data_IF_762426937793
#
_entry.id   IF_762426937793
#
_cell.length_a   1.000
_cell.length_b   1.000
_cell.length_c   1.000
_cell.angle_alpha   90.00
_cell.angle_beta   90.00
_cell.angle_gamma   90.00
#
_symmetry.space_group_name_H-M   'P 1'
#
loop_
_entity.id
_entity.type
_entity.pdbx_description
1 polymer ?
#
# COMPACT_ATOMS: atom_id res chain seq x y z
N UNK A 1 -21.14 -63.58 32.88
CA UNK A 1 -19.84 -64.08 33.10
C UNK A 1 -19.75 -65.07 31.68
N UNK A 2 -20.67 -66.00 31.91
CA UNK A 2 -20.76 -67.08 30.84
C UNK A 2 -20.45 -66.53 29.41
N UNK A 3 -21.66 -65.57 29.35
CA UNK A 3 -20.95 -65.14 27.74
C UNK A 3 -19.67 -64.48 27.41
N UNK A 4 -19.21 -63.66 28.48
CA UNK A 4 -17.63 -63.10 28.31
C UNK A 4 -16.79 -64.18 28.71
N UNK A 5 -16.96 -65.29 29.14
CA UNK A 5 -15.91 -66.56 29.08
C UNK A 5 -16.26 -67.31 27.97
N UNK A 6 -17.71 -67.45 27.48
CA UNK A 6 -18.01 -67.83 25.53
C UNK A 6 -17.21 -67.40 24.67
N UNK A 7 -17.17 -65.54 24.95
CA UNK A 7 -16.38 -64.86 23.83
C UNK A 7 -15.19 -65.24 23.92
N UNK A 8 -14.42 -64.94 24.63
CA UNK A 8 -13.08 -65.36 24.96
C UNK A 8 -12.34 -67.09 24.25
N UNK A 9 -13.40 -68.08 25.19
CA UNK A 9 -13.19 -69.39 24.24
C UNK A 9 -13.40 -69.61 22.52
N UNK A 10 -14.71 -68.77 22.34
CA UNK A 10 -14.59 -68.30 20.78
C UNK A 10 -13.30 -67.76 19.99
N UNK A 11 -12.90 -66.89 20.71
CA UNK A 11 -11.64 -65.77 20.30
C UNK A 11 -10.33 -67.16 20.36
N UNK A 12 -9.83 -67.49 21.50
CA UNK A 12 -8.70 -68.44 21.07
C UNK A 12 -8.92 -69.75 20.23
N UNK A 13 -10.31 -70.56 20.31
CA UNK A 13 -10.85 -71.75 19.18
C UNK A 13 -10.73 -70.76 17.48
N UNK A 14 -10.40 -70.18 17.07
CA UNK A 14 -10.30 -69.13 16.05
C UNK A 14 -8.97 -68.60 15.83
N UNK A 15 -8.22 -67.61 16.91
CA UNK A 15 -7.48 -67.17 16.72
C UNK A 15 -6.41 -68.13 16.82
N UNK A 16 -6.28 -69.15 17.95
CA UNK A 16 -4.69 -69.60 18.10
C UNK A 16 -5.02 -71.09 17.58
N UNK A 17 -6.22 -71.61 18.04
CA UNK A 17 -6.38 -73.05 17.29
C UNK A 17 -6.78 -73.02 15.82
N UNK A 18 -6.30 -72.08 15.32
CA UNK A 18 -6.93 -72.33 13.70
C UNK A 18 -8.15 -73.06 12.80
N UNK A 19 -9.19 -73.64 14.01
CA UNK A 19 -10.13 -74.40 13.30
C UNK A 19 -10.65 -73.77 12.01
N UNK A 20 -11.39 -72.36 12.04
CA UNK A 20 -12.13 -72.25 10.78
C UNK A 20 -10.82 -71.25 10.39
N UNK A 21 -10.93 -70.99 8.91
CA UNK A 21 -9.91 -70.79 8.01
C UNK A 21 -10.21 -68.76 8.12
N UNK A 22 -9.50 -68.09 8.46
CA UNK A 22 -9.89 -66.70 8.89
C UNK A 22 -9.75 -66.11 7.51
N UNK A 23 -9.44 -66.34 6.10
CA UNK A 23 -9.40 -65.75 5.25
C UNK A 23 -11.07 -66.07 4.82
N UNK A 24 -11.64 -67.59 4.55
CA UNK A 24 -13.15 -67.63 4.22
C UNK A 24 -13.90 -66.67 5.03
N UNK A 25 -13.70 -66.58 6.64
CA UNK A 25 -14.45 -66.06 7.30
C UNK A 25 -14.86 -64.15 7.13
N UNK A 26 -13.24 -63.77 6.90
CA UNK A 26 -12.83 -62.78 6.46
C UNK A 26 -13.68 -62.35 5.47
N UNK A 27 -13.63 -62.76 4.27
CA UNK A 27 -14.06 -62.76 2.73
C UNK A 27 -15.51 -62.69 2.47
N UNK A 28 -16.68 -63.54 3.81
CA UNK A 28 -17.57 -63.41 3.86
C UNK A 28 -18.03 -61.86 4.97
N UNK A 29 -17.51 -61.81 6.18
CA UNK A 29 -18.10 -60.79 6.79
C UNK A 29 -16.82 -59.22 6.34
N UNK A 30 -16.36 -59.67 5.04
CA UNK A 30 -15.66 -58.02 4.64
C UNK A 30 -16.86 -56.90 4.53
N UNK A 31 -18.04 -57.01 3.97
CA UNK A 31 -18.74 -55.46 4.19
C UNK A 31 -18.92 -55.22 5.37
N UNK A 32 -18.86 -56.20 6.55
CA UNK A 32 -19.06 -55.58 8.02
C UNK A 32 -18.14 -55.46 8.34
N UNK A 33 -17.02 -55.77 8.28
CA UNK A 33 -15.24 -55.10 8.52
C UNK A 33 -15.09 -54.08 7.84
N UNK A 34 -15.28 -53.70 6.79
CA UNK A 34 -15.23 -52.44 5.87
C UNK A 34 -15.81 -51.36 6.84
N UNK A 35 -17.02 -51.64 7.07
CA UNK A 35 -18.32 -51.01 7.77
C UNK A 35 -17.43 -50.39 9.27
N UNK A 36 -16.97 -51.24 10.02
CA UNK A 36 -16.81 -51.30 10.94
C UNK A 36 -15.45 -50.25 11.14
N UNK A 37 -14.34 -51.27 10.40
CA UNK A 37 -12.60 -49.96 9.86
C UNK A 37 -12.80 -49.14 9.81
N UNK A 38 -13.91 -48.76 9.08
CA UNK A 38 -14.19 -47.25 8.37
C UNK A 38 -14.96 -46.52 9.33
N UNK A 39 -15.39 -46.81 10.24
CA UNK A 39 -15.83 -46.24 11.50
C UNK A 39 -17.11 -45.73 10.89
N UNK A 40 -18.02 -46.88 10.53
CA UNK A 40 -19.57 -46.35 9.74
C UNK A 40 -19.56 -45.45 9.13
N UNK A 41 -17.68 -44.71 8.36
CA UNK A 41 -18.28 -43.99 7.19
C UNK A 41 -18.10 -42.75 7.87
N UNK A 42 -18.33 -42.59 9.38
CA UNK A 42 -18.80 -40.65 9.89
C UNK A 42 -17.85 -40.18 9.71
N UNK A 43 -16.34 -40.80 9.71
CA UNK A 43 -15.04 -39.90 9.73
C UNK A 43 -15.10 -39.22 8.32
N UNK A 44 -15.39 -40.17 7.35
CA UNK A 44 -15.79 -39.49 5.95
C UNK A 44 -16.30 -38.27 5.40
N UNK A 45 -17.81 -38.58 6.45
CA UNK A 45 -18.59 -37.71 6.48
C UNK A 45 -18.71 -36.75 6.89
N UNK A 46 -18.29 -36.29 7.76
CA UNK A 46 -17.76 -35.12 8.68
C UNK A 46 -16.68 -34.02 7.76
N UNK A 47 -15.73 -34.88 7.40
CA UNK A 47 -14.49 -34.11 6.83
C UNK A 47 -15.03 -34.00 5.41
N UNK A 48 -15.31 -34.54 4.63
CA UNK A 48 -16.14 -34.55 3.16
C UNK A 48 -17.15 -33.05 3.40
N UNK A 49 -18.44 -33.03 4.41
CA UNK A 49 -19.50 -32.39 4.28
C UNK A 49 -19.25 -31.11 5.34
N UNK A 50 -18.84 -31.52 6.20
CA UNK A 50 -18.73 -30.40 7.71
C UNK A 50 -17.06 -29.72 7.05
N UNK A 51 -16.38 -30.41 6.82
CA UNK A 51 -14.52 -29.64 7.04
C UNK A 51 -14.40 -29.06 6.09
N UNK A 52 -15.16 -29.53 4.51
CA UNK A 52 -14.96 -28.76 3.38
C UNK A 52 -15.88 -27.82 3.18
N UNK A 53 -17.25 -28.02 3.44
CA UNK A 53 -17.78 -27.05 3.56
C UNK A 53 -17.74 -25.72 4.54
N UNK A 54 -17.09 -25.87 5.44
CA UNK A 54 -16.77 -24.84 5.70
C UNK A 54 -15.50 -23.85 5.99
N UNK A 55 -14.50 -24.79 5.52
CA UNK A 55 -13.05 -24.28 4.42
C UNK A 55 -13.34 -23.48 3.08
N UNK A 56 -14.43 -23.66 2.30
CA UNK A 56 -14.79 -23.11 1.26
C UNK A 56 -15.69 -21.81 1.53
N UNK A 57 -16.82 -22.00 2.43
CA UNK A 57 -17.65 -20.85 3.00
C UNK A 57 -16.57 -19.59 3.67
N UNK A 58 -15.36 -20.27 4.19
CA UNK A 58 -14.77 -19.25 4.99
C UNK A 58 -13.90 -18.48 3.49
N UNK A 59 -13.26 -19.66 2.86
CA UNK A 59 -12.48 -18.60 1.75
C UNK A 59 -13.12 -17.79 1.08
N UNK A 60 -14.83 -17.72 0.78
CA UNK A 60 -15.41 -17.09 0.23
C UNK A 60 -15.97 -16.04 0.79
N UNK A 61 -15.79 -16.00 1.73
CA UNK A 61 -16.13 -14.70 2.97
C UNK A 61 -14.89 -13.96 3.00
N UNK A 62 -13.78 -14.89 3.21
CA UNK A 62 -12.36 -14.04 2.83
C UNK A 62 -11.97 -13.07 2.11
N UNK A 63 -12.78 -14.18 0.62
CA UNK A 63 -12.19 -12.87 -0.62
C UNK A 63 -13.43 -12.14 -0.48
N UNK A 64 -14.38 -12.64 -0.25
CA UNK A 64 -15.47 -11.12 -0.78
C UNK A 64 -15.11 -9.92 0.28
N UNK A 65 -14.61 -10.34 1.59
CA UNK A 65 -14.56 -8.95 2.88
C UNK A 65 -13.18 -8.70 2.40
N UNK A 66 -12.01 -9.17 2.14
CA UNK A 66 -10.19 -8.53 1.94
C UNK A 66 -10.58 -7.61 0.23
N UNK A 67 -11.36 -8.01 -1.00
CA UNK A 67 -11.54 -7.51 -1.96
C UNK A 67 -12.01 -6.52 -1.81
N UNK A 68 -13.30 -6.02 -1.49
CA UNK A 68 -14.58 -5.29 -1.51
C UNK A 68 -14.16 -4.44 -0.64
N UNK A 69 -14.04 -5.20 1.14
CA UNK A 69 -14.13 -4.41 2.05
C UNK A 69 -12.95 -3.43 2.32
N UNK A 70 -11.85 -4.40 2.13
CA UNK A 70 -10.52 -3.68 2.80
C UNK A 70 -9.95 -3.35 1.73
N UNK A 71 -10.03 -3.51 0.66
CA UNK A 71 -9.27 -3.26 -0.61
C UNK A 71 -10.11 -1.88 -1.17
N UNK A 72 -11.65 -1.86 -0.93
CA UNK A 72 -12.23 -0.71 -1.65
C UNK A 72 -12.38 0.25 -0.21
N UNK A 73 -12.03 0.26 0.70
CA UNK A 73 -11.74 1.05 1.75
C UNK A 73 -10.94 1.63 1.99
N UNK A 74 -9.79 0.48 1.44
CA UNK A 74 -8.31 1.53 1.58
C UNK A 74 -8.24 3.17 0.42
N UNK A 75 -8.68 1.92 -1.12
CA UNK A 75 -8.60 2.97 -2.26
C UNK A 75 -10.02 4.26 -2.20
N UNK A 76 -10.62 3.38 -1.52
CA UNK A 76 -11.72 5.38 -1.23
C UNK A 76 -10.78 5.95 -0.44
N UNK A 77 -10.24 5.68 0.71
CA UNK A 77 -9.52 6.57 1.64
C UNK A 77 -8.41 7.18 1.12
N UNK A 78 -7.58 6.46 0.29
CA UNK A 78 -6.73 7.21 -0.39
C UNK A 78 -6.84 8.14 -1.12
N UNK A 79 -8.06 7.66 -2.65
CA UNK A 79 -8.69 8.80 -3.41
C UNK A 79 -9.08 9.82 -2.59
N UNK A 80 -9.80 10.39 -1.69
CA UNK A 80 -10.34 11.43 -0.71
C UNK A 80 -9.22 11.60 -0.25
N UNK A 81 -8.22 11.30 0.61
CA UNK A 81 -6.91 11.91 0.70
C UNK A 81 -6.40 12.64 -0.01
N UNK A 82 -6.21 11.54 -1.20
CA UNK A 82 -5.28 12.28 -2.36
C UNK A 82 -5.81 13.68 -2.57
N UNK A 83 -7.26 13.89 -2.69
CA UNK A 83 -8.09 14.73 -3.77
C UNK A 83 -8.15 15.90 -2.79
N UNK A 84 -7.73 15.25 -1.18
CA UNK A 84 -7.57 16.68 0.02
C UNK A 84 -6.71 17.63 -0.15
N UNK A 85 -5.59 16.42 -0.07
CA UNK A 85 -4.34 17.12 -0.13
C UNK A 85 -3.72 18.04 -1.34
N UNK A 86 -4.20 17.54 -2.66
CA UNK A 86 -4.17 18.38 -3.89
C UNK A 86 -5.16 19.39 -3.82
N UNK A 87 -6.14 19.46 -3.18
CA UNK A 87 -6.62 20.89 -3.13
C UNK A 87 -6.02 21.73 -1.65
N UNK A 88 -5.93 21.28 -0.97
CA UNK A 88 -4.98 21.86 0.37
C UNK A 88 -3.85 22.71 -0.83
N UNK A 89 -2.68 22.04 -1.60
CA UNK A 89 -1.74 22.23 -2.21
C UNK A 89 -2.03 23.00 -2.90
N UNK A 90 -2.97 23.14 -3.94
CA UNK A 90 -3.74 24.06 -4.78
C UNK A 90 -4.49 25.61 -4.21
N UNK A 91 -4.35 24.94 -2.81
CA UNK A 91 -5.16 26.31 -2.64
C UNK A 91 -4.02 26.92 -1.86
N UNK A 92 -2.85 26.50 -1.46
CA UNK A 92 -1.89 27.43 -0.77
C UNK A 92 -0.92 27.62 -2.41
N UNK A 93 -0.28 26.79 -3.00
CA UNK A 93 0.68 26.97 -3.51
C UNK A 93 0.30 28.16 -4.64
N UNK A 94 -0.47 28.11 -5.34
CA UNK A 94 -1.37 28.64 -6.73
C UNK A 94 -1.44 30.10 -6.54
N UNK A 95 -2.22 30.19 -4.85
CA UNK A 95 -2.16 31.59 -4.94
C UNK A 95 -1.36 32.63 -3.95
N UNK A 96 -0.24 31.52 -3.22
CA UNK A 96 0.69 32.34 -2.80
C UNK A 96 1.79 32.65 -3.65
N UNK A 97 2.06 31.46 -4.94
CA UNK A 97 2.95 31.56 -6.01
C UNK A 97 2.51 32.53 -6.91
N UNK A 98 1.05 32.74 -7.83
CA UNK A 98 1.08 33.51 -8.22
C UNK A 98 0.83 34.87 -7.80
N UNK A 99 0.64 35.78 -6.37
CA UNK A 99 0.55 36.55 -5.81
C UNK A 99 2.19 37.35 -5.47
N UNK A 100 3.05 36.31 -5.16
CA UNK A 100 4.32 36.81 -5.57
C UNK A 100 4.84 37.04 -6.23
N UNK A 101 4.92 36.17 -7.38
CA UNK A 101 5.18 36.20 -9.21
C UNK A 101 4.91 37.79 -9.52
N UNK A 102 3.61 37.96 -9.29
CA UNK A 102 2.92 39.36 -9.48
C UNK A 102 3.38 40.50 -9.57
N UNK A 103 3.72 40.35 -7.84
CA UNK A 103 4.06 41.54 -7.14
C UNK A 103 5.83 41.79 -7.63
N UNK A 104 6.39 40.57 -7.77
CA UNK A 104 8.08 40.68 -8.28
C UNK A 104 7.83 41.29 -9.37
N UNK A 105 7.25 41.06 -10.48
CA UNK A 105 7.24 41.27 -11.90
C UNK A 105 6.96 42.72 -11.93
N UNK A 106 5.62 43.23 -11.65
CA UNK A 106 5.50 44.45 -11.29
C UNK A 106 6.14 45.41 -11.30
N UNK A 107 7.08 44.80 -9.60
CA UNK A 107 7.95 46.19 -9.42
C UNK A 107 9.35 46.05 -10.06
N UNK A 108 9.67 45.25 -10.25
CA UNK A 108 10.83 45.13 -11.41
C UNK A 108 10.58 45.88 -12.66
N UNK A 109 9.24 45.68 -13.60
CA UNK A 109 8.98 46.64 -14.59
C UNK A 109 9.09 47.86 -14.31
N UNK A 110 8.53 48.77 -12.82
CA UNK A 110 8.14 49.55 -12.49
C UNK A 110 9.72 50.32 -12.27
N UNK A 111 10.45 49.60 -11.37
CA UNK A 111 12.07 49.84 -11.67
C UNK A 111 12.31 50.47 -12.85
N UNK A 112 12.74 49.33 -13.86
CA UNK A 112 12.91 49.39 -15.11
C UNK A 112 12.49 50.76 -15.88
N UNK A 113 10.97 51.11 -15.75
CA UNK A 113 10.47 52.56 -16.64
C UNK A 113 10.89 53.28 -15.47
N UNK A 114 11.37 53.31 -14.21
CA UNK A 114 11.66 54.55 -13.61
C UNK A 114 12.87 55.02 -14.16
N UNK A 115 13.99 53.87 -14.18
CA UNK A 115 15.30 54.16 -14.75
C UNK A 115 15.16 54.01 -15.81
N UNK A 116 14.61 54.30 -17.01
CA UNK A 116 14.39 54.46 -17.99
C UNK A 116 14.12 55.90 -18.27
N UNK A 117 13.59 56.70 -17.51
CA UNK A 117 13.36 58.26 -16.82
C UNK A 117 14.59 58.90 -16.87
N UNK A 118 15.66 58.41 -16.38
CA UNK A 118 17.37 59.06 -16.55
C UNK A 118 17.34 58.79 -17.96
N UNK A 119 17.24 58.63 -18.91
CA UNK A 119 17.94 58.08 -20.08
C UNK A 119 17.00 59.18 -20.90
N UNK A 120 17.22 60.34 -20.46
CA UNK A 120 16.55 61.42 -21.23
C UNK A 120 16.73 61.82 -22.84
N UNK A 121 17.44 61.01 -23.42
CA UNK A 121 17.68 60.74 -25.10
C UNK A 121 18.77 62.08 -25.70
N UNK A 122 18.66 63.13 -24.80
CA UNK A 122 20.02 63.90 -25.41
C UNK A 122 21.03 64.13 -25.18
N UNK A 123 21.40 63.74 -26.21
CA UNK A 123 23.31 63.41 -26.03
C UNK A 123 23.87 64.33 -25.10
N UNK A 124 23.58 65.71 -24.61
CA UNK A 124 24.23 66.79 -24.05
C UNK A 124 24.29 65.94 -22.61
N UNK A 125 23.11 65.19 -22.10
CA UNK A 125 22.97 64.75 -20.36
C UNK A 125 24.16 63.58 -20.45
N UNK A 126 24.35 63.00 -21.49
CA UNK A 126 25.31 61.65 -21.65
C UNK A 126 26.33 61.93 -21.52
N UNK A 127 27.43 63.53 -22.17
CA UNK A 127 28.14 63.77 -22.02
C UNK A 127 28.52 64.28 -20.60
N UNK A 128 27.65 64.82 -20.04
CA UNK A 128 27.91 65.50 -18.85
C UNK A 128 27.55 64.67 -17.72
N UNK A 129 27.02 63.36 -17.69
CA UNK A 129 27.32 62.26 -16.72
C UNK A 129 28.61 61.55 -16.93
N UNK A 130 29.20 60.90 -18.17
CA UNK A 130 30.47 60.58 -18.32
C UNK A 130 31.41 61.12 -18.15
N UNK A 131 31.23 62.79 -17.95
CA UNK A 131 32.63 63.23 -17.67
C UNK A 131 32.65 63.57 -16.20
N UNK A 132 31.02 63.48 -15.15
CA UNK A 132 31.25 63.63 -13.92
C UNK A 132 31.91 62.15 -13.69
N UNK A 133 31.31 61.04 -13.73
CA UNK A 133 31.82 59.69 -13.82
C UNK A 133 33.04 59.88 -13.48
N UNK A 134 34.17 60.24 -14.65
CA UNK A 134 35.57 59.96 -15.27
C UNK A 134 36.27 61.02 -14.19
N UNK A 135 35.70 62.14 -13.29
CA UNK A 135 36.43 62.68 -12.61
C UNK A 135 35.98 62.35 -11.01
N UNK A 136 34.98 61.87 -10.93
CA UNK A 136 34.70 60.72 -9.43
C UNK A 136 35.50 59.74 -9.22
N UNK A 137 35.53 59.27 -10.68
CA UNK A 137 36.21 57.99 -11.02
C UNK A 137 37.67 57.66 -10.24
N UNK A 138 38.39 59.22 -11.04
CA UNK A 138 39.54 59.44 -10.88
C UNK A 138 40.31 60.03 -9.46
N UNK A 139 38.77 60.86 -8.60
CA UNK A 139 38.45 61.49 -7.80
C UNK A 139 39.30 60.42 -6.63
N UNK A 140 38.22 59.14 -6.64
CA UNK A 140 38.16 57.60 -5.60
C UNK A 140 39.42 57.48 -5.47
N UNK A 141 39.86 57.03 -6.72
CA UNK A 141 41.68 56.69 -7.44
C UNK A 141 42.01 56.96 -6.32
N UNK A 142 42.78 58.76 -6.67
CA UNK A 142 43.79 59.57 -5.95
C UNK A 142 43.17 59.27 -4.90
N UNK A 143 42.30 59.88 -3.89
CA UNK A 143 41.85 59.48 -2.47
C UNK A 143 42.71 58.01 -1.71
N UNK A 144 42.53 57.23 -2.93
CA UNK A 144 42.71 55.57 -2.01
C UNK A 144 44.04 55.72 -2.24
N UNK A 145 44.82 56.23 -3.64
CA UNK A 145 46.27 56.47 -3.59
C UNK A 145 46.90 56.96 -2.24
N UNK A 146 46.62 57.99 -2.23
CA UNK A 146 46.81 58.94 -0.96
C UNK A 146 46.58 58.76 0.17
N UNK A 147 46.20 57.25 0.38
CA UNK A 147 45.91 56.98 1.71
C UNK A 147 46.26 55.08 2.06
N UNK A 148 46.98 55.23 0.65
CA UNK A 148 47.43 53.57 0.90
C UNK A 148 49.22 53.83 0.59
#
# INVERSE_FOLDING_TARGET
>A
MLVALGGIWLAWAVYVKRLVDYEQLYQRFKPLHTLFKEQFFTEKLYHKVLARGYLELSRLLYRAVDREVIDGFINFLYEKFFVFVKALWKSLDIKVIDILIHEVVITAVRVGRSARQLQTGLLNHYVLFMVLGTVLVLGVMLFVLDRM
#
